data_IF_011771745217
#
_entry.id   IF_011771745217
#
_cell.length_a   1.000
_cell.length_b   1.000
_cell.length_c   1.000
_cell.angle_alpha   90.00
_cell.angle_beta   90.00
_cell.angle_gamma   90.00
#
_symmetry.space_group_name_H-M   'P 1'
#
loop_
_entity.id
_entity.type
_entity.pdbx_description
1 polymer ?
#
# COMPACT_ATOMS: atom_id res chain seq x y z
N UNK A 1 -27.33 -59.29 25.14
CA UNK A 1 -27.00 -57.81 25.81
C UNK A 1 -26.67 -56.51 24.94
N UNK A 2 -27.71 -56.17 24.43
CA UNK A 2 -28.00 -54.95 23.19
C UNK A 2 -27.37 -53.27 23.59
N UNK A 3 -26.27 -53.39 23.27
CA UNK A 3 -26.12 -51.80 23.54
C UNK A 3 -27.02 -50.58 22.87
N UNK A 4 -27.82 -49.68 23.03
CA UNK A 4 -28.39 -48.98 21.93
C UNK A 4 -27.56 -47.74 22.54
N UNK A 5 -27.06 -47.25 21.07
CA UNK A 5 -26.44 -45.82 20.90
C UNK A 5 -27.25 -44.98 20.94
N UNK A 6 -27.44 -44.13 22.01
CA UNK A 6 -28.18 -42.61 21.88
C UNK A 6 -27.79 -42.01 20.58
N UNK A 7 -28.38 -41.42 19.91
CA UNK A 7 -27.96 -40.24 18.60
C UNK A 7 -27.66 -39.11 19.36
N UNK A 8 -26.50 -38.42 19.48
CA UNK A 8 -26.18 -36.85 20.30
C UNK A 8 -26.45 -35.73 19.31
N UNK A 9 -27.81 -35.56 19.40
CA UNK A 9 -28.22 -34.22 19.13
C UNK A 9 -28.10 -33.40 20.03
N UNK A 10 -27.22 -32.12 19.62
CA UNK A 10 -27.03 -31.53 20.34
C UNK A 10 -25.97 -29.90 20.20
N UNK A 11 -25.58 -30.12 18.53
CA UNK A 11 -24.57 -28.99 18.39
C UNK A 11 -24.87 -28.28 17.20
N UNK A 12 -26.46 -28.31 16.84
CA UNK A 12 -26.48 -27.58 15.47
C UNK A 12 -27.00 -25.99 16.39
N UNK A 13 -27.36 -25.52 17.24
CA UNK A 13 -28.34 -24.23 17.67
C UNK A 13 -27.14 -23.33 17.55
N UNK A 14 -25.68 -23.81 17.90
CA UNK A 14 -24.66 -22.62 18.50
C UNK A 14 -24.48 -22.31 17.12
N UNK A 15 -23.99 -22.85 16.00
CA UNK A 15 -23.34 -22.24 14.50
C UNK A 15 -24.76 -21.80 14.09
N UNK A 16 -25.81 -22.06 14.12
CA UNK A 16 -26.40 -20.59 13.74
C UNK A 16 -27.06 -19.56 14.40
N UNK A 17 -26.67 -19.26 15.94
CA UNK A 17 -26.59 -17.92 16.49
C UNK A 17 -25.37 -17.58 16.07
N UNK A 18 -23.90 -18.05 15.53
CA UNK A 18 -22.60 -17.47 14.98
C UNK A 18 -22.79 -16.93 14.39
N UNK A 19 -23.55 -18.14 13.12
CA UNK A 19 -23.59 -17.21 11.55
C UNK A 19 -24.73 -16.01 11.83
N UNK A 20 -25.91 -15.67 12.47
CA UNK A 20 -26.45 -14.98 12.31
C UNK A 20 -25.51 -13.47 12.98
N UNK A 21 -24.58 -14.04 14.41
CA UNK A 21 -24.25 -12.67 14.63
C UNK A 21 -23.27 -11.83 13.50
N UNK A 22 -22.44 -13.16 12.72
CA UNK A 22 -21.58 -12.74 11.46
C UNK A 22 -22.38 -12.03 10.96
N UNK A 23 -23.30 -12.60 10.16
CA UNK A 23 -23.86 -11.67 9.09
C UNK A 23 -24.63 -10.33 9.60
N UNK A 24 -25.26 -9.73 10.76
CA UNK A 24 -25.22 -8.50 11.46
C UNK A 24 -24.22 -7.82 11.85
N UNK A 25 -22.92 -8.30 11.91
CA UNK A 25 -21.67 -7.52 12.07
C UNK A 25 -21.29 -7.26 10.34
N UNK A 26 -21.30 -7.52 9.46
CA UNK A 26 -21.08 -7.27 7.96
C UNK A 26 -22.16 -6.24 7.78
N UNK A 27 -23.24 -6.49 7.77
CA UNK A 27 -24.23 -5.68 7.54
C UNK A 27 -24.07 -4.21 8.23
N UNK A 28 -23.75 -4.12 9.79
CA UNK A 28 -23.41 -2.93 10.26
C UNK A 28 -21.57 -2.39 9.68
N UNK A 29 -20.97 -3.29 9.16
CA UNK A 29 -19.99 -2.31 8.63
C UNK A 29 -19.96 -2.06 6.76
N UNK A 30 -21.12 -2.26 6.49
CA UNK A 30 -21.71 -2.21 5.20
C UNK A 30 -21.87 -0.69 5.17
N UNK A 31 -23.45 -0.54 6.22
CA UNK A 31 -24.16 0.86 6.61
C UNK A 31 -23.04 1.82 6.81
N UNK A 32 -21.53 1.21 7.51
CA UNK A 32 -21.02 2.57 8.24
C UNK A 32 -20.07 2.92 7.26
N UNK A 33 -19.62 2.06 6.10
CA UNK A 33 -18.90 2.49 4.45
C UNK A 33 -19.32 3.24 3.90
N UNK A 34 -21.12 2.71 4.01
CA UNK A 34 -22.32 3.91 3.15
C UNK A 34 -22.70 4.85 3.33
N UNK A 35 -22.19 5.62 4.87
CA UNK A 35 -22.45 6.12 5.60
C UNK A 35 -21.17 7.31 5.23
N UNK A 36 -20.09 6.27 5.43
CA UNK A 36 -18.92 7.51 5.24
C UNK A 36 -18.85 7.97 3.56
N UNK A 37 -18.97 7.25 2.81
CA UNK A 37 -19.13 7.82 1.69
C UNK A 37 -20.36 8.16 1.16
N UNK A 38 -21.73 8.46 1.72
CA UNK A 38 -22.76 9.74 1.71
C UNK A 38 -22.47 11.09 2.46
N UNK A 39 -20.82 11.07 3.66
CA UNK A 39 -20.57 12.34 3.95
C UNK A 39 -19.08 12.96 3.20
N UNK A 40 -18.94 11.97 2.48
CA UNK A 40 -17.66 12.16 1.63
C UNK A 40 -17.33 12.37 0.24
N UNK A 41 -19.01 12.27 -0.07
CA UNK A 41 -19.14 11.78 -1.61
C UNK A 41 -18.59 11.06 -2.32
N UNK A 42 -17.09 10.36 -1.99
CA UNK A 42 -16.33 9.54 -2.60
C UNK A 42 -16.05 8.91 -1.44
N UNK A 43 -15.39 7.45 -1.64
CA UNK A 43 -14.86 5.90 -1.10
C UNK A 43 -13.25 6.92 -1.01
N UNK A 44 -12.73 6.95 -0.19
CA UNK A 44 -11.32 6.92 0.14
C UNK A 44 -10.60 6.00 0.50
N UNK A 45 -10.02 5.71 -0.30
CA UNK A 45 -9.22 4.09 0.06
C UNK A 45 -7.06 5.05 0.40
N UNK A 46 -6.67 4.48 0.93
CA UNK A 46 -5.09 4.83 1.58
C UNK A 46 -4.39 3.38 1.59
N UNK A 47 -3.23 3.79 1.29
CA UNK A 47 -2.03 2.25 1.46
C UNK A 47 -1.74 2.35 2.42
N UNK A 48 -1.06 1.35 2.81
CA UNK A 48 -0.09 1.48 3.77
C UNK A 48 1.41 2.32 3.87
N UNK A 49 1.55 3.30 2.71
CA UNK A 49 2.29 4.21 2.19
C UNK A 49 1.67 5.46 2.45
N UNK A 50 0.56 5.37 2.76
CA UNK A 50 -0.37 6.74 2.99
C UNK A 50 -0.43 7.54 1.71
N UNK A 51 -0.24 6.54 0.84
CA UNK A 51 -1.12 7.70 -1.08
C UNK A 51 -2.68 6.75 -0.59
N UNK A 52 -3.21 8.43 -1.38
CA UNK A 52 -4.49 8.07 -1.11
C UNK A 52 -5.11 8.10 -2.47
N UNK A 53 -5.94 7.46 -2.75
CA UNK A 53 -6.76 7.01 -3.40
C UNK A 53 -8.53 7.26 -3.58
N UNK A 54 -8.81 7.86 -4.37
CA UNK A 54 -10.42 8.58 -4.65
C UNK A 54 -11.19 7.34 -5.51
N UNK A 55 -12.30 7.07 -5.05
CA UNK A 55 -13.27 6.11 -6.24
C UNK A 55 -14.47 6.02 -6.07
N UNK A 56 -15.19 6.27 -6.78
CA UNK A 56 -17.10 6.65 -7.20
C UNK A 56 -17.54 5.72 -6.42
N UNK A 57 -19.35 5.67 -6.94
CA UNK A 57 -20.13 5.37 -6.35
C UNK A 57 -20.05 3.68 -6.43
N UNK A 58 -19.28 3.15 -7.69
CA UNK A 58 -18.86 1.91 -7.54
C UNK A 58 -18.03 1.07 -6.38
N UNK A 59 -17.22 1.47 -5.61
CA UNK A 59 -16.64 1.46 -5.02
C UNK A 59 -17.44 1.43 -3.44
N UNK A 60 -18.48 1.87 -3.28
CA UNK A 60 -19.20 2.17 -1.92
C UNK A 60 -19.01 0.91 -0.78
N UNK A 61 -19.27 -0.16 -0.93
CA UNK A 61 -19.04 -0.70 0.31
C UNK A 61 -17.40 -2.03 -0.11
N UNK A 62 -16.83 -1.49 -1.15
CA UNK A 62 -15.23 -2.15 -1.56
C UNK A 62 -14.15 -1.64 -0.24
N UNK A 63 -13.94 -2.76 0.91
CA UNK A 63 -12.83 -2.82 1.87
C UNK A 63 -11.21 -2.51 1.45
N UNK A 64 -11.18 -2.95 0.22
CA UNK A 64 -9.87 -3.60 -0.41
C UNK A 64 -9.82 -2.65 -2.10
N UNK A 65 -9.41 -2.23 -2.57
CA UNK A 65 -8.99 -2.04 -3.72
C UNK A 65 -7.42 -2.04 -4.39
N UNK A 66 -6.83 -2.69 -5.76
CA UNK A 66 -6.00 -2.66 -6.06
C UNK A 66 -5.45 -1.27 -7.00
N UNK A 67 -4.28 -0.68 -6.97
CA UNK A 67 -4.23 0.26 -7.90
C UNK A 67 -2.23 0.33 -7.94
N UNK A 68 -2.40 -0.85 -9.22
CA UNK A 68 -0.78 -0.84 -9.61
C UNK A 68 0.08 -1.81 -8.71
N UNK A 69 -0.81 -2.76 -8.27
CA UNK A 69 -0.41 -3.68 -7.51
C UNK A 69 -0.68 -3.17 -6.12
N UNK A 70 -0.80 -2.15 -5.61
CA UNK A 70 -0.35 -1.78 -4.14
C UNK A 70 -1.94 -1.47 -3.54
N UNK A 71 -2.00 -2.80 -2.53
CA UNK A 71 -3.32 -2.75 -1.79
C UNK A 71 -3.44 -1.28 -1.15
N UNK A 72 -4.49 -0.90 -1.23
CA UNK A 72 -5.33 0.24 -1.12
C UNK A 72 -6.35 -0.12 -0.13
N UNK A 73 -6.48 0.33 1.26
CA UNK A 73 -7.50 -0.15 2.47
C UNK A 73 -7.72 1.04 2.57
N UNK A 74 -9.90 0.62 2.70
CA UNK A 74 -11.06 1.58 2.52
C UNK A 74 -10.58 2.42 3.84
N UNK A 75 -10.43 3.83 3.91
CA UNK A 75 -10.36 4.46 5.25
C UNK A 75 -11.81 3.88 6.19
N UNK A 76 -11.14 3.66 7.19
CA UNK A 76 -12.05 3.33 8.52
C UNK A 76 -11.51 3.76 9.86
N UNK A 77 -12.04 3.69 10.29
CA UNK A 77 -11.52 4.24 12.49
C UNK A 77 -10.47 3.09 12.54
N UNK A 78 -10.78 1.91 12.18
CA UNK A 78 -9.71 0.61 12.58
C UNK A 78 -8.58 0.92 11.70
N UNK A 79 -8.71 0.69 10.58
CA UNK A 79 -7.56 1.63 9.33
C UNK A 79 -6.51 2.68 10.13
N UNK A 80 -7.44 3.84 9.98
CA UNK A 80 -6.23 4.78 10.46
C UNK A 80 -5.67 4.66 12.17
N UNK A 81 -6.77 3.83 12.82
CA UNK A 81 -5.35 3.65 14.14
C UNK A 81 -4.43 2.77 14.27
N UNK A 82 -4.60 1.68 12.68
CA UNK A 82 -3.29 0.94 12.14
C UNK A 82 -2.37 1.84 11.67
N UNK A 83 -2.60 2.58 10.62
CA UNK A 83 -1.74 4.21 10.47
C UNK A 83 -0.95 4.68 11.48
N UNK A 84 -1.87 5.26 12.56
CA UNK A 84 -1.65 6.21 13.64
C UNK A 84 -0.17 5.40 14.40
N UNK A 85 -0.52 4.25 14.61
CA UNK A 85 0.34 2.90 15.18
C UNK A 85 1.88 2.53 14.51
N UNK A 86 1.71 2.96 13.10
CA UNK A 86 2.67 2.61 12.14
C UNK A 86 3.60 4.09 12.58
N UNK A 87 3.05 4.97 12.28
CA UNK A 87 3.58 6.50 12.14
C UNK A 87 4.30 6.66 13.69
N UNK A 88 3.69 6.47 15.17
CA UNK A 88 4.39 6.33 16.12
C UNK A 88 5.85 5.19 15.98
N UNK A 89 5.83 4.46 14.87
CA UNK A 89 6.86 3.58 15.39
C UNK A 89 7.43 5.15 14.49
N UNK A 90 7.44 5.46 13.57
CA UNK A 90 8.34 6.44 12.61
C UNK A 90 8.50 7.58 13.62
N UNK A 91 8.49 7.93 15.00
CA UNK A 91 8.23 9.23 15.45
C UNK A 91 9.63 8.51 16.55
N UNK A 92 8.62 7.40 17.19
CA UNK A 92 10.49 6.79 17.62
C UNK A 92 11.58 6.85 16.54
N UNK A 93 11.46 6.38 15.71
CA UNK A 93 12.93 6.11 14.63
C UNK A 93 13.51 7.40 14.32
N UNK A 94 12.38 8.84 14.35
CA UNK A 94 13.45 9.61 14.40
C UNK A 94 13.98 10.51 15.57
N UNK A 95 13.69 9.95 16.74
CA UNK A 95 13.86 10.41 17.87
C UNK A 95 14.89 9.55 18.12
N UNK A 96 14.92 8.30 17.73
CA UNK A 96 16.50 7.38 17.66
C UNK A 96 17.69 7.67 16.79
N UNK A 97 17.27 9.04 15.47
CA UNK A 97 18.57 9.36 14.64
C UNK A 97 18.21 8.32 13.64
N UNK A 98 17.55 7.22 13.64
CA UNK A 98 17.39 6.48 12.61
C UNK A 98 16.45 6.80 11.05
N UNK A 99 15.98 7.84 11.32
CA UNK A 99 14.82 8.54 10.29
C UNK A 99 15.27 9.63 10.05
N UNK A 100 15.65 10.86 8.94
CA UNK A 100 16.05 11.82 8.88
C UNK A 100 14.68 13.13 8.90
N UNK A 101 14.82 13.78 9.07
CA UNK A 101 13.86 14.75 9.79
C UNK A 101 12.66 15.17 8.27
N UNK A 102 13.55 15.35 7.32
CA UNK A 102 12.66 15.78 6.21
C UNK A 102 11.53 14.66 6.01
N UNK A 103 12.18 13.10 5.38
CA UNK A 103 11.50 12.31 5.34
C UNK A 103 10.21 12.14 6.79
N UNK A 104 10.38 12.72 8.00
CA UNK A 104 9.74 12.72 9.13
C UNK A 104 8.61 13.42 8.76
N UNK A 105 8.98 14.79 8.32
CA UNK A 105 7.88 15.61 8.09
C UNK A 105 7.14 15.66 6.51
N UNK A 106 7.37 14.52 5.25
CA UNK A 106 6.80 14.23 4.68
C UNK A 106 5.76 13.71 4.99
N UNK A 107 6.13 12.76 6.27
CA UNK A 107 5.02 11.36 6.38
C UNK A 107 4.24 12.06 7.15
N UNK A 108 4.75 12.94 8.31
CA UNK A 108 3.56 13.62 8.83
C UNK A 108 2.93 14.72 8.26
N UNK A 109 2.90 14.88 6.91
CA UNK A 109 2.15 15.77 5.88
C UNK A 109 1.01 14.83 5.51
N UNK A 110 1.86 13.81 5.33
CA UNK A 110 0.41 12.36 4.47
C UNK A 110 -0.64 12.23 6.03
N UNK A 111 0.19 11.70 6.82
CA UNK A 111 -0.59 11.53 7.90
C UNK A 111 -1.86 12.37 8.15
N UNK A 112 -1.26 13.71 8.19
CA UNK A 112 -2.70 14.68 9.13
C UNK A 112 -3.42 15.03 7.97
N UNK A 113 -2.85 14.81 6.42
CA UNK A 113 -3.87 15.03 5.13
C UNK A 113 -5.23 13.84 5.52
N UNK A 114 -4.90 12.55 5.69
CA UNK A 114 -5.67 11.26 6.55
C UNK A 114 -6.11 11.50 7.55
N UNK A 115 -5.67 11.80 8.72
CA UNK A 115 -6.57 12.33 9.76
C UNK A 115 -7.43 13.01 9.73
N UNK A 116 -7.30 14.07 8.94
CA UNK A 116 -8.81 15.14 8.62
C UNK A 116 -9.45 14.68 7.56
N UNK A 117 -9.21 13.34 6.78
CA UNK A 117 -10.36 12.89 5.95
C UNK A 117 -10.81 11.98 7.18
N UNK A 118 -10.25 11.33 8.05
CA UNK A 118 -10.84 10.65 8.74
C UNK A 118 -11.81 11.09 9.43
N UNK A 119 -11.83 12.24 10.48
CA UNK A 119 -12.39 12.90 11.21
C UNK A 119 -13.74 13.86 10.41
N UNK A 120 -13.44 14.16 9.03
CA UNK A 120 -14.91 14.58 8.10
C UNK A 120 -15.74 13.07 7.90
N UNK A 121 -15.61 12.00 7.88
CA UNK A 121 -16.12 10.38 7.96
C UNK A 121 -16.64 9.99 8.91
N UNK A 122 -15.45 9.66 9.83
CA UNK A 122 -16.36 9.21 11.23
C UNK A 122 -16.03 9.95 12.71
N UNK A 123 -16.15 11.17 12.59
CA UNK A 123 -15.81 12.42 13.78
C UNK A 123 -14.55 11.63 14.61
N UNK A 124 -14.50 12.21 15.66
CA UNK A 124 -13.49 12.58 16.45
C UNK A 124 -13.62 11.82 17.20
N UNK A 125 -14.76 11.09 17.90
CA UNK A 125 -15.22 9.99 19.18
C UNK A 125 -14.79 8.65 18.37
N UNK A 126 -14.92 8.62 17.04
CA UNK A 126 -15.08 7.34 17.07
C UNK A 126 -13.02 6.80 16.37
N UNK A 127 -12.52 7.81 15.93
CA UNK A 127 -11.72 8.07 15.56
C UNK A 127 -10.50 7.42 16.62
N UNK A 128 -10.77 8.38 18.01
CA UNK A 128 -10.10 8.03 19.28
C UNK A 128 -10.83 6.81 20.04
N UNK A 129 -11.77 6.34 19.75
CA UNK A 129 -12.02 4.76 20.37
C UNK A 129 -11.28 3.94 19.34
N UNK A 130 -11.18 4.12 18.20
CA UNK A 130 -10.43 2.90 17.09
C UNK A 130 -8.91 2.87 17.95
N UNK A 131 -8.42 3.94 18.03
CA UNK A 131 -6.81 4.41 18.33
C UNK A 131 -6.45 3.71 19.75
N UNK A 132 -7.80 3.86 21.21
CA UNK A 132 -7.55 3.37 22.07
C UNK A 132 -7.64 1.83 22.52
N UNK A 133 -8.42 1.38 21.36
CA UNK A 133 -8.70 -0.31 21.41
C UNK A 133 -8.06 -0.85 20.21
N UNK A 134 -7.40 -0.19 19.33
CA UNK A 134 -6.26 -1.05 18.41
C UNK A 134 -5.44 -1.66 19.33
N UNK A 135 -5.43 -2.92 18.55
CA UNK A 135 -4.19 -3.77 18.56
C UNK A 135 -3.58 -4.49 17.28
N UNK A 136 -2.48 -4.61 17.01
CA UNK A 136 -2.04 -5.34 15.65
C UNK A 136 -2.57 -6.59 15.56
N UNK A 137 -2.86 -7.65 16.18
CA UNK A 137 -4.06 -8.67 16.37
C UNK A 137 -5.29 -8.50 15.37
N UNK A 138 -5.70 -6.80 16.14
CA UNK A 138 -7.12 -6.94 15.23
C UNK A 138 -6.95 -6.45 14.04
N UNK A 139 -6.08 -5.88 13.60
CA UNK A 139 -5.68 -5.56 11.91
C UNK A 139 -5.15 -6.71 11.21
N UNK A 140 -4.09 -7.59 11.61
CA UNK A 140 -3.96 -8.97 11.43
C UNK A 140 -4.91 -9.74 10.74
N UNK A 141 -6.31 -9.88 11.77
CA UNK A 141 -7.65 -10.76 11.98
C UNK A 141 -8.67 -9.78 10.64
N UNK A 142 -8.24 -8.44 10.39
CA UNK A 142 -9.09 -7.96 9.43
C UNK A 142 -8.33 -8.24 7.89
N UNK A 143 -7.02 -8.19 7.83
CA UNK A 143 -6.78 -8.67 6.72
C UNK A 143 -6.65 -9.61 6.38
N UNK A 144 -6.81 -10.89 7.07
CA UNK A 144 -6.85 -12.56 7.04
C UNK A 144 -8.39 -12.60 6.49
N UNK A 145 -9.49 -11.56 6.99
CA UNK A 145 -10.76 -11.69 6.48
C UNK A 145 -11.06 -10.92 5.52
N UNK A 146 -10.12 -10.36 4.78
CA UNK A 146 -10.00 -8.93 3.41
C UNK A 146 -9.69 -10.08 2.05
N UNK A 147 -8.75 -10.91 3.06
CA UNK A 147 -8.21 -12.22 2.31
C UNK A 147 -9.28 -13.66 1.77
N UNK A 148 -10.20 -13.49 2.85
CA UNK A 148 -10.80 -14.69 2.18
C UNK A 148 -12.12 -14.51 1.48
N UNK A 149 -12.43 -13.30 1.98
CA UNK A 149 -13.96 -12.43 0.67
C UNK A 149 -13.70 -12.44 -0.67
N UNK A 150 -12.15 -12.53 -0.83
CA UNK A 150 -11.73 -12.52 -2.42
C UNK A 150 -12.18 -13.88 -2.78
N UNK A 151 -12.90 -14.49 -3.10
CA UNK A 151 -13.53 -15.27 -3.90
C UNK A 151 -12.33 -15.57 -5.11
N UNK A 152 -11.64 -16.56 -4.78
CA UNK A 152 -10.70 -17.06 -5.77
C UNK A 152 -11.04 -17.10 -7.07
N UNK A 153 -10.93 -16.39 -8.35
CA UNK A 153 -10.95 -16.56 -9.58
C UNK A 153 -9.44 -17.71 -9.74
N UNK A 154 -9.86 -18.58 -10.31
CA UNK A 154 -9.19 -19.82 -10.32
C UNK A 154 -7.49 -19.50 -10.73
N UNK A 155 -6.91 -18.71 -10.15
CA UNK A 155 -5.02 -18.47 -10.35
C UNK A 155 -4.97 -19.10 -8.83
N UNK A 156 -3.65 -20.03 -8.63
CA UNK A 156 -3.37 -21.08 -8.43
C UNK A 156 -2.50 -20.19 -6.90
N UNK A 157 -3.22 -19.74 -5.79
CA UNK A 157 -2.47 -18.93 -4.65
C UNK A 157 -1.83 -19.69 -3.86
N UNK A 158 -0.42 -19.32 -4.60
CA UNK A 158 0.67 -19.38 -3.16
C UNK A 158 0.27 -19.69 -2.26
N UNK A 159 1.59 -20.77 -2.01
CA UNK A 159 1.31 -22.00 -1.08
C UNK A 159 2.54 -21.87 -0.51
N UNK A 160 3.70 -20.62 -0.74
CA UNK A 160 5.12 -20.25 -0.28
C UNK A 160 5.87 -19.50 -0.09
N UNK A 161 4.47 -18.61 0.95
CA UNK A 161 4.74 -17.58 1.33
C UNK A 161 5.71 -17.88 2.57
N UNK A 162 6.51 -17.21 2.82
CA UNK A 162 7.45 -17.68 4.04
C UNK A 162 7.19 -16.38 5.35
N UNK A 163 6.42 -17.39 5.92
CA UNK A 163 5.69 -16.77 7.23
C UNK A 163 7.01 -16.82 8.44
N UNK A 164 7.53 -15.85 8.73
CA UNK A 164 8.06 -15.84 9.81
C UNK A 164 10.01 -15.88 10.26
N UNK A 165 10.50 -16.42 8.88
CA UNK A 165 12.30 -15.88 9.17
C UNK A 165 13.18 -14.85 8.38
N UNK A 166 12.47 -14.56 7.42
CA UNK A 166 13.33 -13.44 6.45
C UNK A 166 12.90 -11.78 6.93
N UNK A 167 13.75 -11.39 7.52
CA UNK A 167 13.65 -10.15 8.11
C UNK A 167 15.15 -9.25 7.47
N UNK A 168 14.59 -8.28 6.80
CA UNK A 168 16.02 -7.59 6.35
C UNK A 168 16.05 -5.86 6.37
N UNK A 169 16.23 -5.08 6.76
CA UNK A 169 17.67 -5.58 7.74
C UNK A 169 17.16 -6.05 8.88
N UNK A 170 18.21 -7.41 9.82
CA UNK A 170 17.57 -7.72 11.15
C UNK A 170 16.99 -7.42 12.22
N UNK A 171 17.70 -6.40 12.14
CA UNK A 171 17.27 -5.39 13.61
C UNK A 171 16.57 -4.24 13.18
N UNK A 172 15.79 -3.79 12.04
CA UNK A 172 14.83 -3.19 11.49
C UNK A 172 13.40 -2.73 12.28
N UNK A 173 13.69 -1.87 12.27
CA UNK A 173 12.05 -0.95 12.71
C UNK A 173 11.14 -0.35 11.77
N UNK A 174 9.90 -0.91 11.83
CA UNK A 174 8.95 -0.54 11.16
C UNK A 174 8.11 -1.38 10.75
N UNK A 175 7.21 -1.41 9.84
CA UNK A 175 6.27 -2.55 8.95
C UNK A 175 6.61 -3.35 8.35
N UNK A 176 6.58 -4.71 8.55
CA UNK A 176 7.12 -5.83 8.29
C UNK A 176 5.96 -6.36 6.42
N UNK A 177 6.93 -6.58 5.64
CA UNK A 177 6.24 -7.33 4.74
C UNK A 177 6.72 -8.66 4.44
N UNK A 178 5.62 -9.83 4.06
CA UNK A 178 5.99 -10.81 4.14
C UNK A 178 6.76 -11.08 2.62
N UNK A 179 7.76 -11.79 2.65
CA UNK A 179 8.33 -12.23 1.34
C UNK A 179 8.49 -13.85 0.58
N UNK A 180 8.24 -13.83 -0.29
CA UNK A 180 8.31 -15.32 -0.71
C UNK A 180 9.57 -15.74 -0.95
N UNK A 181 9.55 -17.09 -0.80
CA UNK A 181 11.07 -17.81 -1.26
C UNK A 181 11.45 -17.44 -2.86
N UNK A 182 10.92 -17.54 -3.65
CA UNK A 182 10.87 -17.25 -5.16
C UNK A 182 11.16 -15.76 -5.59
N UNK A 183 10.59 -14.59 -4.75
CA UNK A 183 11.47 -13.36 -4.73
C UNK A 183 12.47 -13.17 -4.36
N UNK A 184 12.66 -13.94 -3.40
CA UNK A 184 14.17 -14.05 -2.83
C UNK A 184 15.50 -14.64 -3.61
N UNK A 185 14.69 -15.67 -4.33
CA UNK A 185 15.61 -16.40 -5.46
C UNK A 185 15.88 -15.86 -6.43
N UNK A 186 15.23 -14.80 -6.71
CA UNK A 186 15.34 -14.22 -7.87
C UNK A 186 16.09 -12.82 -7.74
N UNK A 187 15.70 -12.30 -6.54
CA UNK A 187 17.02 -10.93 -6.01
C UNK A 187 18.36 -11.31 -5.75
N UNK A 188 18.59 -12.89 -5.46
CA UNK A 188 19.62 -12.96 -4.58
C UNK A 188 20.18 -14.10 -6.25
N UNK A 189 19.58 -14.42 -7.44
CA UNK A 189 20.05 -14.39 -8.84
C UNK A 189 20.58 -13.14 -9.45
N UNK A 190 20.38 -12.11 -9.39
CA UNK A 190 20.05 -10.85 -10.06
C UNK A 190 21.45 -10.05 -9.04
N UNK A 191 21.68 -10.12 -7.22
CA UNK A 191 22.53 -10.05 -6.55
C UNK A 191 23.78 -8.61 -6.98
N UNK A 192 24.53 -9.52 -7.38
CA UNK A 192 25.80 -9.56 -8.25
C UNK A 192 26.36 -8.39 -8.95
N UNK A 193 25.06 -8.43 -10.21
CA UNK A 193 24.99 -7.30 -11.05
C UNK A 193 24.20 -6.23 -10.92
N UNK A 194 22.88 -6.66 -10.00
CA UNK A 194 22.94 -5.07 -9.44
C UNK A 194 23.84 -4.21 -8.57
N UNK A 195 24.68 -5.08 -7.47
CA UNK A 195 25.49 -3.95 -7.10
C UNK A 195 26.59 -3.69 -8.09
N UNK A 196 26.58 -4.58 -9.30
CA UNK A 196 28.01 -3.88 -10.18
C UNK A 196 27.54 -2.80 -10.66
N UNK A 197 26.12 -2.71 -11.00
CA UNK A 197 25.10 -1.85 -11.82
C UNK A 197 25.09 -0.40 -10.88
N UNK A 198 25.30 -0.43 -9.33
CA UNK A 198 25.17 0.69 -8.37
C UNK A 198 24.17 0.53 -8.02
N UNK A 199 23.62 -0.76 -7.39
CA UNK A 199 22.44 -0.85 -6.37
C UNK A 199 23.04 -0.97 -4.85
N UNK A 200 22.43 -0.79 -4.18
CA UNK A 200 22.29 -1.04 -2.82
C UNK A 200 21.72 -2.29 -2.25
N UNK A 201 21.97 -3.04 -0.94
CA UNK A 201 21.65 -4.36 -0.38
C UNK A 201 20.09 -3.96 0.37
N UNK A 202 20.44 -2.44 0.99
CA UNK A 202 18.90 -2.21 1.12
C UNK A 202 17.63 -2.34 0.06
N UNK A 203 18.01 -1.49 -1.13
CA UNK A 203 17.22 -1.21 -2.37
C UNK A 203 16.85 -2.63 -2.99
N UNK A 204 17.75 -4.05 -2.70
CA UNK A 204 17.27 -4.97 -3.04
C UNK A 204 16.44 -5.89 -2.39
N UNK A 205 17.07 -5.86 -0.85
CA UNK A 205 16.30 -6.57 0.20
C UNK A 205 15.21 -6.02 1.32
N UNK A 206 14.95 -5.16 1.30
CA UNK A 206 14.64 -4.38 2.47
C UNK A 206 12.88 -4.88 2.61
N UNK A 207 12.94 -5.83 3.54
CA UNK A 207 11.52 -6.49 4.03
C UNK A 207 10.47 -5.59 5.33
N UNK A 208 11.67 -4.70 5.82
CA UNK A 208 10.92 -3.93 6.91
C UNK A 208 11.34 -2.55 6.66
N UNK A 209 10.51 -1.74 7.19
CA UNK A 209 10.44 -0.05 6.65
C UNK A 209 9.27 0.59 6.98
N UNK A 210 9.51 1.98 7.32
CA UNK A 210 8.57 2.45 7.28
C UNK A 210 6.95 3.61 6.32
N UNK A 211 7.92 3.32 4.87
CA UNK A 211 7.06 3.73 3.62
C UNK A 211 7.34 3.09 2.33
N UNK A 212 6.78 3.09 1.26
CA UNK A 212 7.30 2.19 0.34
C UNK A 212 8.68 2.92 -0.45
N UNK A 213 9.32 3.51 -0.23
CA UNK A 213 10.76 4.11 -0.53
C UNK A 213 11.50 3.24 0.57
N UNK A 214 11.10 2.55 1.26
CA UNK A 214 12.21 1.76 2.24
C UNK A 214 12.07 -0.06 1.74
N UNK A 215 10.90 0.01 0.82
CA UNK A 215 11.14 -1.40 0.20
C UNK A 215 11.77 -1.60 -0.31
N UNK A 216 12.49 -2.63 -0.19
CA UNK A 216 13.67 -3.48 -1.18
C UNK A 216 12.54 -3.60 -2.73
N UNK A 217 13.43 -3.92 -3.42
CA UNK A 217 12.95 -5.10 -5.11
C UNK A 217 12.22 -6.06 -4.33
N UNK A 218 13.04 -6.79 -3.67
CA UNK A 218 12.44 -8.37 -3.16
C UNK A 218 10.50 -8.29 -2.66
N UNK A 219 10.46 -7.01 -2.41
CA UNK A 219 8.58 -6.93 -2.04
C UNK A 219 7.75 -6.52 -3.00
N UNK A 220 8.29 -6.65 -4.46
CA UNK A 220 7.54 -6.39 -5.66
C UNK A 220 7.39 -7.05 -6.36
N UNK A 221 8.21 -8.06 -6.34
CA UNK A 221 8.11 -9.46 -6.90
C UNK A 221 7.33 -10.63 -6.57
N UNK A 222 6.43 -10.91 -7.43
CA UNK A 222 5.32 -12.29 -7.45
C UNK A 222 6.04 -13.43 -7.75
N UNK A 223 5.55 -14.53 -7.54
CA UNK A 223 5.92 -15.47 -7.70
C UNK A 223 6.15 -16.20 -9.16
N UNK A 224 5.20 -15.55 -10.39
CA UNK A 224 5.58 -15.17 -11.82
C UNK A 224 6.60 -14.81 -12.65
N UNK A 225 7.02 -13.53 -11.60
CA UNK A 225 7.71 -12.54 -11.87
C UNK A 225 9.07 -13.19 -12.73
N UNK A 226 9.29 -11.86 -13.62
CA UNK A 226 10.98 -12.79 -14.22
C UNK A 226 11.69 -11.12 -13.91
N UNK A 227 13.02 -10.68 -13.64
CA UNK A 227 14.30 -9.97 -13.56
C UNK A 227 14.08 -9.76 -15.01
N UNK A 228 13.82 -8.68 -15.49
CA UNK A 228 14.34 -8.04 -16.84
C UNK A 228 15.63 -7.27 -17.01
N UNK A 229 15.64 -6.16 -17.83
CA UNK A 229 16.84 -5.35 -17.62
C UNK A 229 16.95 -4.94 -16.29
N UNK A 230 18.35 -4.43 -16.08
CA UNK A 230 19.27 -4.13 -14.90
C UNK A 230 20.18 -3.28 -15.46
N UNK A 231 19.61 -1.89 -15.18
CA UNK A 231 20.32 -0.93 -15.12
C UNK A 231 20.72 -0.12 -14.51
N UNK A 232 21.61 0.67 -14.11
CA UNK A 232 21.82 1.82 -12.72
C UNK A 232 20.50 2.33 -12.68
N UNK A 233 20.00 2.84 -13.17
CA UNK A 233 18.39 3.41 -13.43
C UNK A 233 17.53 2.53 -13.03
N UNK A 234 17.08 1.56 -13.79
CA UNK A 234 15.98 0.62 -13.28
C UNK A 234 16.37 -0.87 -12.98
N UNK A 235 15.90 -1.66 -12.48
CA UNK A 235 15.64 -2.88 -12.60
C UNK A 235 14.09 -2.63 -13.18
N UNK A 236 13.57 -3.54 -14.13
CA UNK A 236 12.85 -4.25 -15.01
C UNK A 236 11.90 -5.41 -14.47
N UNK A 237 10.82 -5.36 -13.99
CA UNK A 237 10.30 -6.54 -13.48
C UNK A 237 8.82 -6.52 -14.70
N UNK A 238 9.19 -8.34 -15.08
CA UNK A 238 8.14 -8.79 -15.97
C UNK A 238 7.27 -9.66 -15.53
N UNK A 239 6.17 -9.15 -15.66
CA UNK A 239 4.70 -9.95 -15.22
C UNK A 239 4.52 -11.12 -16.40
N UNK A 240 4.22 -12.80 -15.90
CA UNK A 240 4.10 -13.26 -16.84
C UNK A 240 2.57 -13.25 -16.93
N UNK A 241 1.71 -12.72 -16.22
CA UNK A 241 0.17 -13.20 -16.20
C UNK A 241 0.08 -11.89 -17.47
N UNK A 242 0.36 -11.27 -18.13
CA UNK A 242 0.76 -9.93 -18.78
C UNK A 242 0.80 -10.62 -20.16
N UNK A 243 1.46 -11.54 -20.43
CA UNK A 243 2.15 -12.35 -21.17
C UNK A 243 3.60 -11.79 -21.95
N UNK A 244 4.02 -10.76 -20.68
CA UNK A 244 4.86 -9.43 -21.30
C UNK A 244 4.55 -8.52 -21.67
N UNK A 245 3.55 -7.75 -21.92
CA UNK A 245 2.94 -6.38 -22.75
C UNK A 245 2.89 -5.67 -21.95
N UNK A 246 3.23 -5.82 -20.16
CA UNK A 246 3.47 -4.75 -18.97
C UNK A 246 4.36 -5.17 -18.46
N UNK A 247 5.59 -4.81 -18.06
CA UNK A 247 7.07 -4.22 -17.55
C UNK A 247 6.47 -3.65 -16.68
N UNK A 248 6.79 -3.71 -15.58
CA UNK A 248 7.03 -2.59 -14.18
C UNK A 248 8.79 -2.77 -13.92
N UNK A 249 8.98 -1.07 -13.40
CA UNK A 249 10.41 -0.86 -13.73
C UNK A 249 10.42 -0.38 -12.33
N UNK A 250 11.70 -0.69 -11.06
CA UNK A 250 11.73 -0.47 -9.96
C UNK A 250 12.78 0.10 -10.33
N UNK A 251 12.58 1.76 -9.89
CA UNK A 251 13.22 2.93 -10.07
C UNK A 251 14.66 2.68 -8.65
N UNK A 252 15.73 3.18 -8.96
CA UNK A 252 16.97 3.71 -8.26
C UNK A 252 16.87 5.36 -7.64
N UNK A 253 16.37 5.40 -6.91
CA UNK A 253 15.86 6.71 -5.83
C UNK A 253 17.49 7.55 -5.65
N UNK A 254 18.68 6.93 -5.60
CA UNK A 254 20.04 7.73 -5.50
C UNK A 254 20.45 7.87 -6.74
N UNK A 255 20.10 8.23 -7.84
CA UNK A 255 20.33 8.08 -8.89
C UNK A 255 19.55 9.20 -9.89
N UNK A 256 20.30 10.09 -10.94
CA UNK A 256 19.45 10.88 -11.40
C UNK A 256 18.77 9.88 -12.61
N UNK A 257 17.42 10.71 -12.64
CA UNK A 257 16.36 10.30 -13.72
C UNK A 257 15.90 11.19 -14.53
N UNK A 258 16.45 11.61 -15.79
CA UNK A 258 16.92 12.38 -16.80
C UNK A 258 15.44 12.48 -17.33
N UNK A 259 14.91 11.40 -17.53
CA UNK A 259 13.21 11.31 -18.09
C UNK A 259 12.04 11.46 -17.07
N UNK A 260 12.45 12.03 -15.56
CA UNK A 260 11.42 12.57 -14.75
C UNK A 260 11.75 13.94 -14.21
N UNK A 261 12.73 14.45 -15.11
CA UNK A 261 12.02 16.22 -15.26
C UNK A 261 11.24 16.77 -15.62
N UNK A 262 10.20 16.95 -15.51
CA UNK A 262 9.26 18.16 -15.93
C UNK A 262 9.47 19.00 -16.20
N UNK A 263 9.76 19.30 -18.47
CA UNK A 263 10.17 20.31 -18.96
C UNK A 263 9.93 21.86 -17.67
N UNK A 264 10.92 21.94 -17.31
CA UNK A 264 11.01 23.92 -17.27
C UNK A 264 10.67 24.64 -18.39
N UNK A 265 9.38 25.16 -18.93
CA UNK A 265 8.95 25.86 -19.66
C UNK A 265 9.30 26.98 -19.06
N UNK A 266 10.07 27.69 -19.26
CA UNK A 266 10.51 29.10 -18.91
C UNK A 266 11.55 29.69 -19.82
N UNK A 267 11.87 29.35 -21.14
CA UNK A 267 12.20 31.02 -22.01
C UNK A 267 11.67 30.68 -23.57
N UNK A 268 10.54 31.26 -23.28
CA UNK A 268 10.25 32.19 -24.70
C UNK A 268 10.45 33.42 -25.01
N UNK A 269 11.58 33.69 -25.63
CA UNK A 269 12.06 35.02 -25.94
C UNK A 269 10.92 35.32 -26.88
N UNK A 270 10.22 36.07 -26.46
CA UNK A 270 9.10 36.67 -26.52
C UNK A 270 9.98 37.64 -27.99
N UNK A 271 10.16 37.68 -29.22
CA UNK A 271 10.64 38.36 -30.20
C UNK A 271 9.23 38.87 -31.19
N UNK A 272 8.52 39.75 -30.08
CA UNK A 272 6.99 40.39 -30.99
C UNK A 272 7.76 41.13 -31.86
N UNK A 273 7.44 41.31 -33.46
CA UNK A 273 7.83 42.20 -34.12
C UNK A 273 7.31 43.26 -33.97
N UNK A 274 7.62 44.43 -33.56
CA UNK A 274 7.36 46.09 -33.28
C UNK A 274 7.45 46.43 -35.09
N UNK A 275 6.39 46.20 -35.93
CA UNK A 275 5.72 46.53 -37.48
C UNK A 275 5.73 47.88 -36.54
N UNK A 276 5.89 49.02 -36.12
CA UNK A 276 5.95 50.69 -36.13
C UNK A 276 5.58 50.80 -37.71
N UNK A 277 4.58 51.25 -38.22
CA UNK A 277 3.97 51.98 -39.26
C UNK A 277 3.56 53.28 -39.20
N UNK A 278 3.77 54.24 -40.10
CA UNK A 278 2.53 55.38 -39.79
C UNK A 278 3.58 56.65 -38.57
N UNK A 279 3.78 57.97 -39.01
CA UNK A 279 3.41 58.53 -39.92
C UNK A 279 4.25 59.45 -40.15
N UNK A 280 4.05 60.82 -41.53
CA UNK A 280 4.95 62.37 -41.69
C UNK A 280 6.19 62.75 -40.94
N UNK A 281 6.71 63.55 -42.06
CA UNK A 281 6.26 64.67 -43.54
C UNK A 281 7.45 65.39 -43.52
N UNK A 282 7.48 65.97 -44.79
CA UNK A 282 8.75 67.36 -45.05
C UNK A 282 10.31 66.98 -44.99
N UNK A 283 11.47 67.51 -45.70
CA UNK A 283 10.89 68.37 -46.81
C UNK A 283 11.95 67.47 -47.96
#
# INVERSE_FOLDING_TARGET
MATTTKPRAAVAPIFRKQARVQSQKEDAERTSLRDAFNKAGVATFVSTSMCVAHKGAQHIVSELIYIGDIAHYRLTPLFWAYLRHAFDNATRACEAWKLDGSTYSELLERISRIYNMALMQFGETDIKSAEQSFTPAKWKRHCERLAQGAKPINDEFDTDMQTGTYRFPADGTGAYHPVSKTALALVDAIRDKAIAAGWTMPQLYRNVGIANRDWGLVCYIGQEDRIGAITRQSIEIVHRSTGGARSLHFYNHEVDQPWLRLPTDGNAQNTRSEKEGGETHEI
#
